data_IF_581094401168
#
_entry.id   IF_581094401168
#
_cell.length_a   1.000
_cell.length_b   1.000
_cell.length_c   1.000
_cell.angle_alpha   90.00
_cell.angle_beta   90.00
_cell.angle_gamma   90.00
#
_symmetry.space_group_name_H-M   'P 1'
#
loop_
_entity.id
_entity.type
_entity.pdbx_description
1 polymer ?
#
# COMPACT_ATOMS: atom_id res chain seq x y z
N UNK A 1 56.70 -21.85 4.38
CA UNK A 1 57.08 -21.84 5.33
C UNK A 1 56.56 -20.18 6.00
N UNK A 2 54.90 -19.80 6.14
CA UNK A 2 54.82 -18.74 6.46
C UNK A 2 54.37 -18.63 8.48
N UNK A 3 54.90 -18.13 9.02
CA UNK A 3 54.80 -17.95 10.39
C UNK A 3 53.76 -17.17 10.45
N UNK A 4 52.43 -17.65 11.33
CA UNK A 4 51.10 -16.58 12.25
C UNK A 4 51.75 -16.66 13.31
N UNK A 5 51.50 -15.08 13.91
CA UNK A 5 51.67 -14.66 14.91
C UNK A 5 50.04 -14.23 15.87
N UNK A 6 50.06 -14.96 16.85
CA UNK A 6 48.86 -15.20 18.18
C UNK A 6 49.42 -13.73 18.80
N UNK A 7 48.34 -12.86 18.74
CA UNK A 7 47.80 -12.16 19.83
C UNK A 7 47.21 -12.19 20.99
N UNK A 8 47.65 -12.38 22.01
CA UNK A 8 47.12 -12.72 23.53
C UNK A 8 46.89 -11.87 23.81
N UNK A 9 44.99 -11.70 24.23
CA UNK A 9 44.25 -10.32 25.05
C UNK A 9 44.58 -11.13 26.52
N UNK A 10 45.25 -9.97 27.15
CA UNK A 10 45.23 -9.68 28.56
C UNK A 10 43.86 -9.41 29.50
N UNK A 11 43.04 -9.79 30.34
CA UNK A 11 42.24 -9.01 30.86
C UNK A 11 43.06 -8.40 32.27
N UNK A 12 42.42 -7.00 32.60
CA UNK A 12 42.32 -6.54 33.91
C UNK A 12 41.49 -5.79 34.53
N UNK A 13 40.60 -6.71 35.58
CA UNK A 13 39.91 -6.11 37.05
C UNK A 13 41.03 -4.91 37.48
N UNK A 14 39.86 -3.67 38.03
CA UNK A 14 39.70 -3.46 39.58
C UNK A 14 38.57 -2.20 39.28
N UNK A 15 38.45 -2.16 40.59
CA UNK A 15 37.49 -1.42 41.11
C UNK A 15 37.25 0.09 41.10
N UNK A 16 36.02 0.76 41.33
CA UNK A 16 36.07 2.12 42.44
C UNK A 16 34.39 1.72 42.98
N UNK A 17 34.54 2.02 44.20
CA UNK A 17 33.87 2.27 44.89
C UNK A 17 32.33 2.86 45.09
N UNK A 18 31.30 3.06 46.39
CA UNK A 18 30.54 3.17 46.60
C UNK A 18 30.34 5.87 46.55
N UNK A 19 29.56 6.03 46.34
CA UNK A 19 29.30 7.54 47.28
C UNK A 19 27.77 7.26 47.24
N UNK A 20 26.89 6.97 48.10
CA UNK A 20 25.59 7.50 48.24
C UNK A 20 25.41 9.17 48.05
N UNK A 21 24.55 9.62 47.46
CA UNK A 21 23.45 11.13 48.41
C UNK A 21 22.31 10.81 47.83
N UNK A 22 21.25 11.28 48.21
CA UNK A 22 19.57 11.85 47.78
C UNK A 22 19.75 13.15 47.03
N UNK A 23 18.84 13.21 46.48
CA UNK A 23 17.64 14.16 45.89
C UNK A 23 16.53 14.17 45.38
N UNK A 24 15.30 14.54 46.00
CA UNK A 24 14.15 14.67 45.12
C UNK A 24 13.43 15.01 44.30
N UNK A 25 12.61 14.29 43.50
CA UNK A 25 12.24 14.73 42.53
C UNK A 25 10.35 15.05 42.65
N UNK A 26 9.81 15.94 42.42
CA UNK A 26 8.29 16.44 43.05
C UNK A 26 7.04 15.67 41.88
N UNK A 27 5.32 15.27 42.63
CA UNK A 27 4.92 14.75 42.02
C UNK A 27 4.55 15.47 40.76
N UNK A 28 4.69 14.27 39.24
CA UNK A 28 3.66 14.87 38.05
C UNK A 28 2.08 15.18 38.24
N UNK A 29 1.72 16.73 38.12
CA UNK A 29 0.53 16.51 37.69
C UNK A 29 -0.05 16.18 36.86
N UNK A 30 -1.13 15.43 36.48
CA UNK A 30 -2.44 15.23 35.87
C UNK A 30 -3.26 16.42 35.62
N UNK A 31 -2.63 17.02 33.98
CA UNK A 31 -3.64 18.31 33.93
C UNK A 31 -4.64 17.57 32.91
N UNK A 32 -5.94 17.38 32.71
CA UNK A 32 -7.14 16.61 31.76
C UNK A 32 -7.04 18.23 30.80
N UNK A 33 -6.82 18.43 30.05
CA UNK A 33 -7.37 19.33 29.11
C UNK A 33 -8.26 18.45 28.42
N UNK A 34 -9.44 19.24 28.00
CA UNK A 34 -11.62 18.89 27.88
C UNK A 34 -10.77 19.88 26.88
N UNK A 35 -10.05 20.14 25.31
CA UNK A 35 -10.13 20.76 24.11
C UNK A 35 -10.76 20.47 22.74
N UNK A 36 -10.98 19.41 22.55
CA UNK A 36 -11.67 18.42 21.53
C UNK A 36 -12.73 19.22 20.94
N UNK A 37 -13.37 20.40 21.59
CA UNK A 37 -14.92 20.77 21.53
C UNK A 37 -14.33 21.80 20.83
N UNK A 38 -13.10 22.89 20.87
CA UNK A 38 -12.76 23.76 19.93
C UNK A 38 -13.12 23.67 18.77
N UNK A 39 -11.86 22.58 18.11
CA UNK A 39 -11.49 22.33 16.53
C UNK A 39 -12.95 21.87 15.42
N UNK A 40 -13.86 21.17 16.95
CA UNK A 40 -15.04 20.35 15.77
C UNK A 40 -15.96 22.14 15.57
N UNK A 41 -15.48 22.85 16.14
CA UNK A 41 -16.83 24.22 16.07
C UNK A 41 -16.07 25.39 14.53
N UNK A 42 -14.96 25.15 14.38
CA UNK A 42 -14.13 26.00 13.50
C UNK A 42 -14.65 24.91 12.08
N UNK A 43 -14.60 23.44 11.83
CA UNK A 43 -14.62 23.07 10.90
C UNK A 43 -16.06 22.77 10.32
N UNK A 44 -17.23 23.07 11.22
CA UNK A 44 -18.69 23.39 10.30
C UNK A 44 -18.70 24.46 10.55
N UNK A 45 -18.37 26.30 10.71
CA UNK A 45 -18.32 27.25 9.98
C UNK A 45 -17.51 27.06 9.03
N UNK A 46 -16.45 26.44 8.71
CA UNK A 46 -15.69 26.47 6.96
C UNK A 46 -16.71 25.93 6.49
N UNK A 47 -17.62 24.87 6.68
CA UNK A 47 -17.98 23.62 5.51
C UNK A 47 -19.30 24.18 5.06
N UNK A 48 -20.27 25.79 5.97
CA UNK A 48 -21.73 26.41 5.98
C UNK A 48 -21.03 27.37 4.65
N UNK A 49 -20.07 27.91 4.25
CA UNK A 49 -19.94 28.61 2.77
C UNK A 49 -19.83 27.92 1.84
N UNK A 50 -19.51 26.80 1.99
CA UNK A 50 -19.74 25.69 0.46
C UNK A 50 -20.76 25.64 0.34
N UNK A 51 -21.65 25.64 1.09
CA UNK A 51 -23.27 24.95 0.34
C UNK A 51 -23.97 26.43 0.10
N UNK A 52 -23.88 27.40 0.75
CA UNK A 52 -24.68 28.75 0.48
C UNK A 52 -23.97 30.00 -0.22
N UNK A 53 -23.94 29.80 -1.65
CA UNK A 53 -23.80 30.67 -2.46
C UNK A 53 -24.65 30.81 -3.97
N UNK A 54 -25.44 31.93 -4.24
CA UNK A 54 -25.90 32.72 -5.52
C UNK A 54 -25.76 33.70 -5.51
N UNK A 55 -25.80 34.98 -6.46
CA UNK A 55 -24.38 35.22 -6.90
C UNK A 55 -25.20 36.62 -6.90
N UNK A 56 -23.36 37.54 -6.73
CA UNK A 56 -23.44 39.11 -7.21
C UNK A 56 -22.56 39.12 -8.16
N UNK A 57 -22.59 40.11 -8.89
CA UNK A 57 -22.71 40.14 -10.70
C UNK A 57 -21.05 40.88 -10.46
N UNK A 58 -20.53 40.94 -11.90
CA UNK A 58 -19.47 41.67 -12.84
C UNK A 58 -18.02 41.18 -12.50
N UNK A 59 -16.77 40.57 -13.53
CA UNK A 59 -16.30 41.18 -14.56
C UNK A 59 -16.30 39.98 -15.52
N UNK A 60 -15.75 40.42 -16.87
CA UNK A 60 -15.80 39.75 -18.10
C UNK A 60 -14.66 38.70 -17.74
N UNK A 61 -14.71 37.19 -18.07
CA UNK A 61 -13.45 36.35 -18.82
C UNK A 61 -14.44 35.94 -20.10
N UNK A 62 -13.86 35.62 -20.62
CA UNK A 62 -14.61 34.60 -21.41
C UNK A 62 -14.13 33.39 -21.50
N UNK A 63 -14.57 32.55 -20.91
CA UNK A 63 -15.36 31.01 -20.18
C UNK A 63 -16.43 31.03 -20.70
N UNK A 64 -16.25 30.14 -21.83
CA UNK A 64 -18.57 29.25 -22.35
C UNK A 64 -18.85 28.72 -20.95
N UNK A 65 -20.00 29.83 -20.71
CA UNK A 65 -20.70 29.61 -19.63
C UNK A 65 -22.05 28.45 -19.93
N UNK A 66 -21.73 27.61 -20.12
CA UNK A 66 -22.28 26.22 -19.86
C UNK A 66 -23.45 26.28 -19.22
N UNK A 67 -24.59 26.28 -19.38
CA UNK A 67 -25.16 26.23 -17.74
C UNK A 67 -24.89 24.92 -17.33
N UNK A 68 -24.95 24.90 -15.72
CA UNK A 68 -24.29 24.47 -13.99
C UNK A 68 -24.60 22.99 -14.84
N UNK A 69 -24.39 21.76 -15.14
CA UNK A 69 -25.30 20.85 -15.49
C UNK A 69 -25.90 20.71 -13.74
N UNK A 70 -27.55 20.17 -14.49
CA UNK A 70 -28.14 19.95 -12.89
C UNK A 70 -27.42 18.01 -12.31
N UNK A 71 -26.96 17.40 -13.23
CA UNK A 71 -26.34 16.51 -12.62
C UNK A 71 -25.16 16.05 -11.77
N UNK A 72 -24.30 17.54 -11.73
CA UNK A 72 -23.24 17.45 -11.01
C UNK A 72 -23.11 16.66 -9.63
N UNK A 73 -22.37 16.22 -9.46
CA UNK A 73 -22.06 15.43 -7.70
C UNK A 73 -21.08 16.49 -6.63
N UNK A 74 -21.14 16.88 -6.29
CA UNK A 74 -20.40 17.09 -5.18
C UNK A 74 -19.75 16.29 -4.47
N UNK A 75 -18.37 16.29 -4.60
CA UNK A 75 -17.83 14.71 -3.35
C UNK A 75 -16.93 15.59 -2.60
N UNK A 76 -16.58 15.59 -1.33
CA UNK A 76 -15.88 16.55 -0.52
C UNK A 76 -15.03 15.38 -0.04
N UNK A 77 -13.90 15.78 -0.14
CA UNK A 77 -12.18 14.92 0.03
C UNK A 77 -10.84 15.67 1.25
N UNK A 78 -10.66 15.13 2.22
CA UNK A 78 -10.40 15.62 3.27
C UNK A 78 -8.92 14.61 3.69
N UNK A 79 -7.61 15.11 3.44
CA UNK A 79 -6.61 14.50 3.34
C UNK A 79 -6.23 14.74 4.60
N UNK A 80 -5.94 14.07 5.33
CA UNK A 80 -5.09 14.52 6.63
C UNK A 80 -2.86 14.01 6.80
N UNK A 81 -2.54 14.48 6.66
CA UNK A 81 -1.03 13.88 6.71
C UNK A 81 -0.17 14.22 7.68
N UNK A 82 0.39 13.08 8.49
CA UNK A 82 0.69 12.74 9.48
C UNK A 82 2.55 13.09 10.10
N UNK A 83 3.00 12.24 8.68
CA UNK A 83 4.47 12.39 8.64
C UNK A 83 5.03 12.79 6.93
N UNK A 84 6.40 12.77 7.20
CA UNK A 84 6.87 12.99 6.00
C UNK A 84 8.36 11.73 5.79
N UNK A 85 9.06 11.59 5.10
CA UNK A 85 10.13 10.56 5.09
C UNK A 85 11.31 11.11 5.69
N UNK A 86 11.73 12.25 6.82
CA UNK A 86 12.31 12.45 7.62
C UNK A 86 13.03 13.41 7.25
N UNK A 87 12.61 14.62 6.22
CA UNK A 87 13.01 15.93 6.21
C UNK A 87 12.45 16.91 7.79
N UNK A 88 13.18 17.65 8.03
CA UNK A 88 12.89 18.25 9.08
C UNK A 88 11.48 19.57 9.03
N UNK A 89 11.86 19.98 8.27
CA UNK A 89 11.26 21.36 8.05
C UNK A 89 10.71 21.82 7.25
N UNK A 90 10.71 20.67 5.98
CA UNK A 90 9.36 20.65 4.97
C UNK A 90 8.66 19.34 4.80
N UNK A 91 7.47 19.39 3.68
CA UNK A 91 7.14 18.89 3.69
C UNK A 91 6.25 18.53 2.12
N UNK A 92 6.39 17.87 0.92
CA UNK A 92 5.76 18.41 -0.62
C UNK A 92 5.48 16.97 -0.87
N UNK A 93 4.58 17.52 -1.93
CA UNK A 93 4.31 16.44 -2.91
C UNK A 93 3.98 16.63 -4.23
N UNK A 94 4.29 16.04 -5.91
CA UNK A 94 4.43 16.53 -6.75
C UNK A 94 3.11 16.58 -7.56
N UNK A 95 2.53 15.60 -7.24
CA UNK A 95 0.84 15.46 -7.97
C UNK A 95 -0.18 14.84 -6.86
N UNK A 96 -1.27 15.43 -6.79
CA UNK A 96 -2.44 14.81 -6.39
C UNK A 96 -3.57 14.72 -7.11
N UNK A 97 -4.39 13.84 -8.07
CA UNK A 97 -5.01 13.36 -8.63
C UNK A 97 -6.08 12.48 -8.51
N UNK A 98 -7.67 13.16 -8.41
CA UNK A 98 -8.59 12.32 -8.26
C UNK A 98 -9.24 11.60 -9.37
N UNK A 99 -9.21 10.76 -9.40
CA UNK A 99 -9.67 9.77 -10.80
C UNK A 99 -11.35 8.91 -11.00
N UNK A 100 -11.60 8.94 -11.49
CA UNK A 100 -12.96 7.76 -12.10
C UNK A 100 -12.76 6.18 -12.36
N UNK A 101 -13.49 5.47 -12.66
CA UNK A 101 -13.65 4.18 -12.61
C UNK A 101 -12.87 3.84 -14.79
N UNK A 102 -12.49 4.88 -14.90
CA UNK A 102 -11.83 5.24 -16.34
C UNK A 102 -9.87 5.09 -15.89
N UNK A 103 -9.85 5.83 -14.67
CA UNK A 103 -8.73 6.64 -14.35
C UNK A 103 -8.36 7.87 -14.88
N UNK A 104 -9.49 8.28 -15.46
CA UNK A 104 -9.49 9.81 -15.85
C UNK A 104 -9.56 11.04 -15.10
N UNK A 105 -8.76 12.02 -15.10
CA UNK A 105 -8.60 12.76 -14.44
C UNK A 105 -10.14 13.76 -14.04
N UNK A 106 -10.53 13.55 -12.18
CA UNK A 106 -11.41 14.85 -12.11
C UNK A 106 -11.40 16.13 -11.90
N UNK A 107 -12.29 17.30 -12.27
CA UNK A 107 -11.84 18.41 -11.89
C UNK A 107 -11.94 18.91 -10.42
N UNK A 108 -10.86 19.80 -10.26
CA UNK A 108 -11.54 20.18 -8.57
C UNK A 108 -11.91 21.69 -8.74
N UNK A 109 -13.16 21.65 -7.67
CA UNK A 109 -13.92 22.52 -8.17
C UNK A 109 -13.19 23.86 -6.68
N UNK A 110 -12.23 23.11 -5.52
CA UNK A 110 -12.44 24.13 -4.34
C UNK A 110 -11.17 23.21 -3.78
N UNK A 111 -9.97 24.02 -3.37
CA UNK A 111 -9.72 23.41 -2.36
C UNK A 111 -8.69 24.25 -1.44
N UNK A 112 -8.56 23.76 0.18
CA UNK A 112 -8.63 24.19 1.51
C UNK A 112 -6.82 23.98 1.77
N UNK A 113 -6.14 24.07 2.45
CA UNK A 113 -5.36 23.75 3.27
C UNK A 113 -5.08 24.43 4.88
N UNK A 114 -5.49 23.49 5.85
CA UNK A 114 -5.29 23.71 7.36
C UNK A 114 -6.99 24.87 7.69
N UNK A 115 -7.70 24.49 6.47
CA UNK A 115 -9.02 25.24 6.71
C UNK A 115 -8.93 26.36 6.18
N UNK A 116 -7.83 26.91 5.68
CA UNK A 116 -7.30 28.20 4.30
C UNK A 116 -8.11 28.26 3.34
N UNK A 117 -8.51 29.50 2.33
CA UNK A 117 -8.31 28.73 0.95
C UNK A 117 -6.82 29.32 0.53
N UNK A 118 -6.01 28.60 -0.08
CA UNK A 118 -4.60 28.79 -0.51
C UNK A 118 -4.53 28.36 -2.02
N UNK A 119 -5.79 28.80 -2.62
CA UNK A 119 -5.86 28.02 -4.29
C UNK A 119 -4.64 27.49 -5.07
N UNK A 120 -3.90 29.45 -5.37
CA UNK A 120 -2.72 29.58 -6.01
C UNK A 120 -1.82 28.42 -5.57
N UNK A 121 -1.33 28.42 -4.23
CA UNK A 121 -0.41 27.38 -3.80
C UNK A 121 -0.72 26.00 -3.50
N UNK A 122 -1.83 25.72 -3.59
CA UNK A 122 -2.67 23.80 -3.84
C UNK A 122 -3.02 23.72 -5.64
N UNK A 123 -3.14 24.41 -6.63
CA UNK A 123 -3.27 24.88 -7.94
C UNK A 123 -1.76 23.54 -7.99
N UNK A 124 -0.49 23.50 -7.73
CA UNK A 124 0.65 23.41 -8.12
C UNK A 124 0.18 21.68 -7.59
N UNK A 125 -0.61 21.47 -6.90
CA UNK A 125 -0.46 19.87 -6.10
C UNK A 125 -1.41 18.90 -7.56
N UNK A 126 -2.36 19.44 -8.22
CA UNK A 126 -3.61 19.12 -9.49
C UNK A 126 -3.37 19.41 -10.95
N UNK A 127 -3.06 20.81 -11.10
CA UNK A 127 -3.14 21.43 -12.28
C UNK A 127 -2.13 21.37 -13.05
N UNK A 128 -0.93 20.55 -12.58
CA UNK A 128 0.37 20.60 -13.72
C UNK A 128 0.09 19.12 -14.10
N UNK A 129 0.51 18.48 -15.98
CA UNK A 129 0.67 17.65 -16.46
C UNK A 129 2.20 17.25 -16.61
N UNK A 130 2.60 17.83 -15.89
CA UNK A 130 4.36 17.66 -16.14
C UNK A 130 5.07 17.52 -14.57
N UNK A 131 6.17 16.43 -14.02
CA UNK A 131 5.90 15.91 -12.74
C UNK A 131 7.38 16.40 -13.06
N UNK A 132 8.59 17.06 -13.68
CA UNK A 132 9.65 17.15 -13.99
C UNK A 132 10.22 18.30 -13.54
N UNK A 133 9.53 18.98 -13.22
CA UNK A 133 10.30 20.24 -12.72
C UNK A 133 10.49 21.23 -10.95
N UNK A 134 11.03 21.19 -10.16
CA UNK A 134 11.33 21.18 -8.61
C UNK A 134 10.32 22.75 -8.67
N UNK A 135 10.01 23.15 -9.65
CA UNK A 135 9.28 24.65 -9.62
C UNK A 135 7.81 24.32 -9.15
N UNK A 136 6.96 23.04 -9.63
CA UNK A 136 5.85 22.79 -9.94
C UNK A 136 5.23 21.47 -8.45
N UNK A 137 6.04 21.39 -7.91
CA UNK A 137 5.95 21.01 -6.44
C UNK A 137 5.38 21.29 -5.58
N UNK A 138 4.31 21.01 -5.05
CA UNK A 138 3.74 21.74 -3.69
C UNK A 138 4.87 21.40 -2.80
N UNK A 139 5.16 22.33 -1.75
CA UNK A 139 6.08 22.67 -0.35
C UNK A 139 5.28 23.23 0.44
N UNK A 140 5.29 22.78 1.53
CA UNK A 140 5.18 23.52 3.21
C UNK A 140 5.72 22.95 4.42
N UNK A 141 6.00 24.23 5.32
CA UNK A 141 6.41 23.99 6.19
C UNK A 141 6.00 22.91 7.26
N UNK A 142 6.91 22.42 7.50
CA UNK A 142 6.94 21.05 8.61
C UNK A 142 7.49 21.06 9.80
N UNK A 143 7.43 20.53 10.88
CA UNK A 143 6.13 19.91 11.46
C UNK A 143 4.93 21.30 11.47
N UNK A 144 3.72 20.72 11.40
CA UNK A 144 2.46 21.54 11.26
C UNK A 144 2.97 22.30 12.82
N UNK A 145 2.57 23.48 13.09
CA UNK A 145 2.15 24.49 13.63
C UNK A 145 1.15 23.91 15.31
N UNK A 146 2.37 23.80 16.29
CA UNK A 146 0.81 23.64 17.36
C UNK A 146 -0.18 24.43 17.16
N UNK A 147 -1.00 23.96 17.85
CA UNK A 147 -1.35 22.68 18.35
C UNK A 147 -1.84 21.44 17.52
N UNK A 148 -1.52 21.66 15.85
CA UNK A 148 -1.46 20.48 15.06
C UNK A 148 -1.53 19.66 14.86
N UNK A 149 -0.88 18.32 15.31
CA UNK A 149 -0.47 17.10 14.95
C UNK A 149 -0.28 16.62 13.09
N UNK A 150 -1.44 17.46 12.76
CA UNK A 150 -1.13 16.96 11.01
C UNK A 150 -1.74 18.11 10.21
N UNK A 151 -1.23 17.88 9.08
CA UNK A 151 -1.66 19.62 8.13
C UNK A 151 -3.10 18.47 7.59
N UNK A 152 -3.96 19.28 6.94
CA UNK A 152 -5.61 19.24 6.31
C UNK A 152 -5.59 19.91 5.03
N UNK A 153 -5.46 18.73 4.06
CA UNK A 153 -5.52 19.11 2.65
C UNK A 153 -7.39 19.22 2.61
N UNK A 154 -8.23 19.95 1.76
CA UNK A 154 -9.45 19.76 1.81
C UNK A 154 -10.01 20.10 0.08
N UNK A 155 -9.93 19.29 -0.36
CA UNK A 155 -10.77 19.23 -1.58
C UNK A 155 -12.16 18.71 -2.16
N UNK A 156 -12.99 19.44 -3.04
CA UNK A 156 -14.02 19.47 -3.39
C UNK A 156 -13.73 19.13 -4.77
N UNK A 157 -14.37 17.86 -5.46
CA UNK A 157 -14.72 17.38 -7.12
C UNK A 157 -16.02 17.51 -7.07
N UNK A 158 -16.07 18.52 -8.34
CA UNK A 158 -17.34 18.74 -9.05
C UNK A 158 -17.41 18.07 -10.10
N UNK A 159 -18.33 16.50 -10.55
CA UNK A 159 -18.45 15.74 -11.45
C UNK A 159 -19.70 14.97 -11.96
N UNK A 160 -19.92 14.58 -12.74
CA UNK A 160 -20.91 13.62 -12.77
C UNK A 160 -20.30 12.01 -12.43
N UNK A 161 -18.78 11.99 -12.91
CA UNK A 161 -18.38 10.76 -12.47
C UNK A 161 -17.80 10.66 -10.96
N UNK A 162 -18.08 9.53 -10.68
CA UNK A 162 -17.56 9.29 -9.39
C UNK A 162 -16.06 9.21 -8.90
N UNK A 163 -15.93 9.47 -8.12
CA UNK A 163 -14.15 9.74 -7.56
C UNK A 163 -14.10 7.79 -7.15
N UNK A 164 -13.14 7.39 -8.10
CA UNK A 164 -12.76 5.59 -7.34
C UNK A 164 -11.18 5.74 -7.05
N UNK A 165 -10.38 6.71 -7.18
CA UNK A 165 -9.37 6.60 -6.56
C UNK A 165 -8.15 8.24 -6.78
N UNK A 166 -7.46 7.94 -5.64
CA UNK A 166 -6.75 9.21 -5.31
C UNK A 166 -5.63 8.60 -5.74
N UNK A 167 -4.83 9.12 -6.97
CA UNK A 167 -3.31 8.51 -7.28
C UNK A 167 -2.55 10.41 -6.55
N UNK A 168 -1.66 9.68 -6.18
CA UNK A 168 -0.12 10.29 -5.04
C UNK A 168 0.96 10.47 -5.64
N UNK A 169 1.63 11.27 -6.45
CA UNK A 169 3.11 11.50 -6.97
C UNK A 169 3.72 12.07 -5.71
N UNK A 170 4.89 11.12 -5.35
CA UNK A 170 6.08 11.94 -4.81
C UNK A 170 6.64 12.53 -5.33
N UNK A 171 7.17 13.99 -4.83
CA UNK A 171 8.29 14.83 -5.25
C UNK A 171 9.74 13.98 -5.34
N UNK A 172 10.43 13.83 -6.60
CA UNK A 172 11.11 12.37 -7.48
C UNK A 172 13.36 13.32 -6.85
N UNK A 173 12.70 14.69 -6.73
CA UNK A 173 14.39 15.45 -6.67
C UNK A 173 14.42 15.43 -5.08
N UNK A 174 13.61 15.61 -3.77
CA UNK A 174 13.72 15.61 -2.57
C UNK A 174 12.84 14.47 -2.05
N UNK A 175 13.30 12.98 -1.94
CA UNK A 175 12.16 11.97 -1.45
C UNK A 175 11.95 12.08 -0.10
N UNK A 176 12.84 12.69 0.84
CA UNK A 176 13.06 12.70 2.42
C UNK A 176 11.73 13.80 2.67
N UNK A 177 11.20 14.85 1.44
CA UNK A 177 10.09 15.91 1.82
C UNK A 177 9.06 14.75 1.62
N UNK A 178 8.89 13.87 1.11
CA UNK A 178 7.19 13.15 0.89
C UNK A 178 6.84 13.08 1.55
N UNK A 179 5.18 12.89 1.64
CA UNK A 179 4.74 12.44 2.33
C UNK A 179 4.81 11.09 2.86
N UNK A 180 4.43 10.39 3.75
CA UNK A 180 4.70 9.07 4.52
C UNK A 180 3.65 8.60 4.65
N UNK A 181 2.58 9.12 5.72
CA UNK A 181 1.31 8.88 6.97
C UNK A 181 0.44 9.57 6.37
N UNK A 182 -0.79 8.54 6.05
CA UNK A 182 -1.72 9.86 5.75
C UNK A 182 -3.34 8.78 6.12
N UNK A 183 -4.51 9.86 6.43
CA UNK A 183 -5.45 9.36 6.32
C UNK A 183 -6.53 10.44 5.13
N UNK A 184 -7.27 9.04 4.24
CA UNK A 184 -8.23 9.91 3.57
C UNK A 184 -9.88 9.64 3.78
N UNK A 185 -10.50 10.96 3.74
CA UNK A 185 -12.22 10.78 3.88
C UNK A 185 -13.10 11.22 2.89
N UNK A 186 -14.17 10.63 2.62
CA UNK A 186 -15.05 11.15 1.76
C UNK A 186 -16.07 11.14 2.05
N UNK A 187 -16.53 12.49 2.24
CA UNK A 187 -17.82 12.74 2.57
C UNK A 187 -18.08 12.74 4.09
N UNK A 188 -16.96 12.87 4.64
CA UNK A 188 -16.85 12.84 6.25
C UNK A 188 -16.17 10.74 6.59
N UNK A 189 -16.71 9.81 5.17
CA UNK A 189 -15.97 8.74 5.64
C UNK A 189 -14.76 8.54 5.99
N UNK A 190 -14.07 7.95 6.76
CA UNK A 190 -12.48 7.36 6.61
C UNK A 190 -12.47 6.39 5.79
N UNK A 191 -11.94 6.65 4.15
CA UNK A 191 -11.79 5.70 3.02
C UNK A 191 -10.68 4.89 3.04
N UNK A 192 -9.59 5.68 3.60
CA UNK A 192 -8.23 5.48 3.76
C UNK A 192 -7.02 5.43 4.58
N UNK A 193 -6.38 4.71 6.05
CA UNK A 193 -5.08 5.11 6.60
C UNK A 193 -4.10 4.35 6.21
N UNK A 194 -2.56 4.65 5.83
CA UNK A 194 -1.62 4.04 5.66
C UNK A 194 -0.34 4.46 5.17
N UNK A 195 0.78 4.17 5.18
CA UNK A 195 1.73 4.97 5.18
C UNK A 195 1.81 4.67 3.35
N UNK A 196 2.18 5.84 2.37
CA UNK A 196 2.85 6.08 1.30
C UNK A 196 4.38 5.68 0.44
N UNK A 197 4.52 5.04 -0.16
CA UNK A 197 6.10 5.34 -0.83
C UNK A 197 6.54 6.21 -0.95
N UNK A 198 8.12 6.26 -0.94
CA UNK A 198 9.25 7.35 -0.46
C UNK A 198 9.36 7.72 -2.12
N UNK A 199 9.66 7.03 -3.17
CA UNK A 199 9.96 7.92 -4.39
C UNK A 199 9.23 7.04 -5.55
N UNK A 200 7.58 6.71 -5.48
CA UNK A 200 6.87 6.12 -6.49
C UNK A 200 5.20 6.28 -6.07
N UNK A 201 4.78 6.85 -7.19
CA UNK A 201 3.31 6.82 -7.29
C UNK A 201 2.51 5.49 -6.52
N UNK A 202 1.45 6.15 -5.88
CA UNK A 202 0.59 5.39 -5.65
C UNK A 202 -1.28 5.64 -6.07
N UNK A 203 -1.77 4.78 -6.28
CA UNK A 203 -3.10 4.95 -6.50
C UNK A 203 -3.60 4.39 -5.29
N UNK A 204 -4.49 5.20 -4.69
CA UNK A 204 -5.58 5.20 -3.66
C UNK A 204 -6.72 4.43 -3.51
N UNK A 205 -7.56 3.36 -3.77
CA UNK A 205 -8.79 2.84 -4.33
C UNK A 205 -9.82 3.68 -3.47
N UNK A 206 -10.82 4.20 -3.74
CA UNK A 206 -12.01 4.43 -3.44
C UNK A 206 -13.16 3.63 -3.52
N UNK A 207 -13.40 2.18 -2.95
CA UNK A 207 -14.34 1.19 -2.67
C UNK A 207 -15.56 2.14 -2.02
N UNK A 208 -17.19 2.13 -2.64
CA UNK A 208 -18.35 2.37 -1.53
C UNK A 208 -18.31 1.67 -0.80
N UNK A 209 -18.10 0.52 -0.93
CA UNK A 209 -18.37 -0.47 0.14
C UNK A 209 -17.54 -0.24 1.60
N UNK A 210 -17.27 0.48 1.83
CA UNK A 210 -16.02 1.17 2.53
C UNK A 210 -17.00 1.86 3.39
N UNK A 211 -17.91 2.56 2.56
CA UNK A 211 -18.63 3.82 3.00
C UNK A 211 -19.98 3.39 3.47
N UNK A 212 -20.46 2.24 2.69
CA UNK A 212 -21.85 1.55 3.42
C UNK A 212 -21.63 0.54 4.45
N UNK A 213 -20.45 -0.02 4.57
CA UNK A 213 -20.55 -1.33 6.17
C UNK A 213 -19.83 -0.29 7.12
N UNK A 214 -19.61 1.11 6.86
CA UNK A 214 -19.49 1.91 8.62
C UNK A 214 -20.68 2.06 9.19
N UNK A 215 -22.00 2.64 8.63
CA UNK A 215 -22.76 2.62 9.33
C UNK A 215 -23.82 1.69 9.79
N UNK A 216 -22.78 0.41 9.90
CA UNK A 216 -22.67 -0.68 10.79
C UNK A 216 -21.51 -0.66 11.74
N UNK A 217 -22.03 -1.07 13.05
CA UNK A 217 -21.04 -0.47 14.30
C UNK A 217 -19.50 -1.36 14.43
N UNK A 218 -18.86 -0.32 14.55
CA UNK A 218 -17.08 -0.43 14.42
C UNK A 218 -17.10 -1.86 15.30
N UNK A 219 -18.05 -2.53 16.34
CA UNK A 219 -17.49 -3.40 16.66
C UNK A 219 -17.09 -4.76 16.26
N UNK A 220 -18.49 -4.23 14.88
CA UNK A 220 -18.81 -6.19 14.08
C UNK A 220 -17.54 -6.12 13.04
N UNK A 221 -16.83 -4.75 12.36
CA UNK A 221 -15.59 -5.02 11.05
C UNK A 221 -14.71 -5.83 11.53
N UNK A 222 -14.09 -6.13 12.70
CA UNK A 222 -13.48 -6.94 13.12
C UNK A 222 -13.38 -8.61 12.61
N UNK A 223 -14.68 -8.96 12.30
CA UNK A 223 -15.23 -10.05 11.85
C UNK A 223 -15.26 -10.52 10.44
N UNK A 224 -15.40 -9.09 9.92
CA UNK A 224 -15.47 -9.59 8.17
C UNK A 224 -14.28 -10.40 7.60
N UNK A 225 -14.62 -11.49 7.69
CA UNK A 225 -13.70 -12.17 7.22
C UNK A 225 -13.91 -12.47 5.49
N UNK A 226 -13.15 -11.80 4.43
CA UNK A 226 -13.83 -12.23 2.93
C UNK A 226 -13.77 -13.49 2.98
N UNK A 227 -14.65 -14.15 2.21
CA UNK A 227 -14.97 -15.17 2.08
C UNK A 227 -15.37 -15.17 0.36
N UNK A 228 -14.35 -15.58 -0.22
CA UNK A 228 -14.77 -15.00 -2.30
C UNK A 228 -15.17 -16.27 -2.63
N UNK A 229 -15.72 -16.59 -3.47
CA UNK A 229 -16.01 -17.47 -4.48
C UNK A 229 -14.76 -17.56 -5.28
N UNK A 230 -14.48 -17.04 -5.64
CA UNK A 230 -13.99 -16.71 -7.18
C UNK A 230 -12.23 -15.60 -6.84
N UNK A 231 -11.30 -16.29 -6.88
CA UNK A 231 -10.63 -15.37 -6.47
C UNK A 231 -9.25 -15.34 -7.91
N UNK A 232 -9.60 -13.85 -8.44
CA UNK A 232 -8.65 -13.57 -9.67
C UNK A 232 -7.40 -12.56 -9.45
N UNK A 233 -6.17 -13.19 -10.00
CA UNK A 233 -4.88 -12.50 -9.71
C UNK A 233 -4.65 -12.48 -11.51
N UNK A 234 -4.31 -10.92 -11.89
CA UNK A 234 -4.35 -10.54 -12.91
C UNK A 234 -2.71 -9.94 -12.85
N UNK A 235 -1.90 -10.69 -13.48
CA UNK A 235 -0.58 -10.27 -13.96
C UNK A 235 -0.35 -8.83 -15.46
N UNK A 236 0.22 -7.73 -14.75
CA UNK A 236 0.41 -6.71 -15.25
C UNK A 236 1.42 -6.45 -15.93
N UNK A 237 2.52 -6.43 -15.21
CA UNK A 237 4.10 -6.31 -15.95
C UNK A 237 4.92 -7.66 -14.96
N UNK A 238 5.99 -7.54 -15.55
CA UNK A 238 7.60 -8.58 -14.97
C UNK A 238 8.65 -7.35 -14.86
N UNK A 239 9.52 -8.31 -14.22
CA UNK A 239 10.72 -7.95 -13.94
C UNK A 239 11.06 -8.51 -15.54
N UNK A 240 12.65 -7.88 -15.71
CA UNK A 240 13.45 -8.40 -16.87
C UNK A 240 12.88 -8.72 -18.03
N UNK A 241 11.44 -9.22 -18.37
CA UNK A 241 11.00 -9.96 -19.68
C UNK A 241 9.88 -9.44 -20.26
N UNK A 242 9.13 -8.88 -21.22
CA UNK A 242 7.67 -8.26 -21.23
C UNK A 242 6.38 -9.38 -21.82
N UNK A 243 7.22 -10.28 -22.01
CA UNK A 243 6.41 -11.50 -23.00
C UNK A 243 6.06 -12.53 -21.39
N UNK A 244 6.63 -12.90 -21.21
CA UNK A 244 6.72 -13.50 -20.00
C UNK A 244 6.80 -13.45 -18.91
N UNK A 245 5.89 -14.10 -18.33
CA UNK A 245 5.49 -13.95 -16.58
C UNK A 245 5.87 -15.46 -15.62
N UNK A 246 6.53 -15.44 -14.62
CA UNK A 246 6.51 -16.18 -13.50
C UNK A 246 6.28 -15.79 -12.66
N UNK A 247 5.29 -17.06 -12.35
CA UNK A 247 4.68 -17.49 -10.60
C UNK A 247 5.03 -19.27 -10.69
N UNK A 248 5.87 -18.83 -9.55
CA UNK A 248 6.18 -20.72 -8.55
C UNK A 248 5.22 -21.20 -8.11
N UNK A 249 4.41 -20.55 -7.12
CA UNK A 249 3.38 -20.46 -6.29
C UNK A 249 2.50 -19.51 -5.60
N UNK A 250 1.08 -20.44 -5.58
CA UNK A 250 0.17 -18.91 -5.07
C UNK A 250 0.00 -19.85 -3.40
N UNK A 251 0.07 -19.23 -2.38
CA UNK A 251 -0.51 -20.18 -1.28
C UNK A 251 -1.55 -19.02 -0.74
N UNK A 252 -2.40 -20.13 -0.38
CA UNK A 252 -3.69 -19.75 0.34
C UNK A 252 -3.73 -19.58 1.98
N UNK A 253 -3.78 -18.70 3.02
CA UNK A 253 -3.72 -18.53 4.29
C UNK A 253 -5.26 -18.04 4.76
N UNK A 254 -5.53 -19.19 5.54
CA UNK A 254 -7.57 -18.50 6.22
C UNK A 254 -6.78 -17.78 7.36
N UNK A 255 -7.84 -17.09 8.37
CA UNK A 255 -7.64 -16.48 9.37
C UNK A 255 -7.37 -17.02 10.55
N UNK A 256 -7.10 -17.93 10.88
CA UNK A 256 -6.17 -18.83 11.75
C UNK A 256 -4.77 -18.62 11.78
N UNK A 257 -4.27 -18.12 10.65
CA UNK A 257 -2.88 -17.92 9.98
C UNK A 257 -2.56 -19.67 9.91
N UNK A 258 -3.27 -20.45 8.55
CA UNK A 258 -3.45 -21.83 8.64
C UNK A 258 -2.96 -21.87 7.13
N UNK A 259 -2.26 -22.96 6.78
CA UNK A 259 -2.72 -23.40 4.92
C UNK A 259 -3.59 -23.63 4.52
N UNK A 260 -4.13 -23.25 3.62
CA UNK A 260 -5.43 -23.79 3.17
C UNK A 260 -4.95 -24.39 1.78
N UNK A 261 -5.27 -26.02 1.87
CA UNK A 261 -5.17 -26.95 0.94
C UNK A 261 -5.74 -26.46 -0.16
N UNK A 262 -5.25 -26.25 -1.36
CA UNK A 262 -5.95 -25.32 -2.43
C UNK A 262 -6.32 -26.55 -3.30
N UNK A 263 -5.51 -27.15 -3.57
CA UNK A 263 -5.80 -28.38 -4.40
C UNK A 263 -7.18 -29.24 -4.45
N UNK A 264 -7.74 -29.16 -3.50
CA UNK A 264 -8.73 -30.22 -3.47
C UNK A 264 -10.20 -28.95 -3.84
N UNK A 265 -9.95 -27.84 -2.91
CA UNK A 265 -10.97 -26.68 -2.75
C UNK A 265 -11.10 -25.54 -3.82
N UNK A 266 -10.46 -25.12 -5.07
CA UNK A 266 -10.48 -24.71 -5.92
C UNK A 266 -10.21 -25.09 -7.48
N UNK A 267 -10.82 -24.76 -8.21
CA UNK A 267 -10.45 -25.11 -9.48
C UNK A 267 -9.96 -23.85 -10.10
N UNK A 268 -8.76 -24.45 -11.18
CA UNK A 268 -7.98 -22.88 -11.63
C UNK A 268 -8.58 -22.80 -12.93
N UNK A 269 -8.93 -22.12 -13.21
CA UNK A 269 -8.75 -21.43 -14.81
C UNK A 269 -7.79 -20.32 -15.26
N UNK A 270 -7.42 -19.98 -15.93
CA UNK A 270 -6.68 -19.56 -16.68
C UNK A 270 -6.69 -19.39 -18.49
N UNK A 271 -6.42 -17.39 -18.23
CA UNK A 271 -6.49 -16.95 -19.64
C UNK A 271 -5.23 -16.24 -19.90
N UNK A 272 -4.82 -16.39 -21.17
CA UNK A 272 -3.74 -15.65 -21.86
C UNK A 272 -2.40 -16.43 -21.13
N UNK A 273 -2.61 -17.69 -20.74
CA UNK A 273 -1.46 -18.24 -20.49
C UNK A 273 -1.35 -19.31 -21.50
N UNK A 274 0.91 -19.77 -21.88
CA UNK A 274 1.24 -20.46 -22.01
C UNK A 274 1.80 -21.72 -21.55
N UNK A 275 1.73 -23.16 -21.67
CA UNK A 275 2.57 -24.12 -21.37
C UNK A 275 2.18 -24.41 -19.95
N UNK A 276 0.96 -25.37 -19.80
CA UNK A 276 0.80 -25.85 -18.43
C UNK A 276 0.62 -27.82 -18.87
N UNK A 277 1.91 -27.90 -17.70
CA UNK A 277 1.72 -29.53 -17.66
C UNK A 277 0.74 -30.06 -16.94
N UNK A 278 0.53 -29.00 -15.28
CA UNK A 278 -0.40 -29.56 -14.34
C UNK A 278 -0.80 -27.83 -13.96
N UNK A 279 -2.05 -27.83 -13.83
CA UNK A 279 -2.07 -26.44 -13.42
C UNK A 279 -2.54 -26.69 -11.81
N UNK A 280 -2.27 -27.63 -10.82
CA UNK A 280 -2.65 -28.05 -9.59
C UNK A 280 -0.65 -27.76 -9.26
N UNK A 281 0.13 -27.65 -9.83
CA UNK A 281 1.36 -27.28 -9.09
C UNK A 281 1.92 -25.83 -8.22
N UNK A 282 0.74 -24.65 -9.39
CA UNK A 282 0.59 -23.43 -8.11
C UNK A 282 -0.06 -23.73 -6.82
N UNK A 283 -0.39 -24.78 -6.74
CA UNK A 283 -1.30 -25.26 -5.04
C UNK A 283 -0.80 -25.65 -4.47
N UNK A 284 0.47 -26.48 -4.52
CA UNK A 284 1.23 -27.52 -3.87
C UNK A 284 2.21 -27.32 -3.10
N UNK A 285 2.29 -27.32 -1.69
CA UNK A 285 3.00 -26.56 -1.29
C UNK A 285 4.42 -27.10 -1.20
N UNK A 286 5.79 -26.33 -1.36
CA UNK A 286 6.85 -27.02 -1.31
C UNK A 286 7.45 -27.58 -0.32
N UNK A 287 6.86 -27.93 0.73
CA UNK A 287 6.89 -29.00 2.02
C UNK A 287 6.57 -30.28 2.00
N UNK A 288 6.09 -30.51 1.36
CA UNK A 288 5.25 -31.65 0.92
C UNK A 288 6.25 -32.54 -0.18
N UNK A 289 7.32 -31.53 -0.87
CA UNK A 289 8.39 -32.29 -1.68
C UNK A 289 9.53 -32.48 -1.12
N UNK A 290 10.04 -33.35 -0.75
CA UNK A 290 11.37 -33.99 -0.68
C UNK A 290 12.57 -33.92 -1.62
N UNK A 291 12.31 -34.09 -2.79
CA UNK A 291 13.46 -33.40 -3.65
C UNK A 291 12.27 -32.58 -4.27
N UNK A 292 13.01 -31.74 -4.40
CA UNK A 292 13.02 -30.37 -5.20
C UNK A 292 13.41 -30.09 -6.82
N UNK A 293 13.06 -30.87 -7.87
CA UNK A 293 13.65 -30.69 -8.65
C UNK A 293 13.30 -29.76 -9.45
N UNK A 294 13.96 -28.87 -9.63
CA UNK A 294 14.04 -27.81 -10.48
C UNK A 294 13.78 -27.95 -11.72
N UNK A 295 13.84 -28.73 -12.69
CA UNK A 295 14.08 -29.22 -14.03
C UNK A 295 12.01 -29.62 -14.13
N UNK A 296 11.72 -30.07 -13.38
CA UNK A 296 9.93 -30.22 -13.14
C UNK A 296 9.06 -29.06 -12.92
N UNK A 297 9.86 -28.16 -12.04
CA UNK A 297 9.34 -26.80 -12.00
C UNK A 297 9.34 -25.46 -13.46
N UNK A 298 8.99 -25.79 -14.48
CA UNK A 298 8.95 -24.99 -15.68
C UNK A 298 8.17 -24.41 -14.45
N UNK A 299 8.42 -22.67 -14.65
CA UNK A 299 7.46 -21.24 -13.67
C UNK A 299 6.55 -21.10 -14.84
N UNK A 300 5.37 -20.59 -14.41
CA UNK A 300 4.52 -20.30 -15.44
C UNK A 300 4.98 -19.47 -16.05
N UNK A 301 4.54 -19.14 -17.51
CA UNK A 301 4.57 -18.40 -18.61
C UNK A 301 3.62 -17.75 -19.53
N UNK A 302 3.41 -16.55 -19.19
CA UNK A 302 2.28 -16.08 -20.19
C UNK A 302 2.57 -16.05 -21.78
N UNK A 303 1.34 -16.29 -22.51
CA UNK A 303 1.73 -16.11 -24.24
C UNK A 303 2.04 -14.78 -24.30
N UNK A 304 1.82 -13.75 -24.16
CA UNK A 304 2.39 -12.39 -24.41
C UNK A 304 1.52 -11.48 -23.30
N UNK A 305 1.75 -10.67 -22.56
CA UNK A 305 1.54 -9.87 -21.15
C UNK A 305 0.88 -8.91 -22.40
N UNK A 306 0.78 -8.71 -23.14
CA UNK A 306 -0.05 -7.65 -24.11
C UNK A 306 -1.38 -8.42 -23.75
N UNK A 307 -2.06 -9.40 -23.81
CA UNK A 307 -3.52 -9.74 -23.32
C UNK A 307 -3.54 -9.87 -21.91
N UNK A 308 -2.59 -9.17 -21.04
CA UNK A 308 -2.88 -9.56 -19.53
C UNK A 308 -3.12 -10.81 -18.59
N UNK A 309 -2.11 -11.75 -18.50
CA UNK A 309 -2.51 -12.89 -17.96
C UNK A 309 -3.36 -13.21 -16.90
N UNK A 310 -4.09 -13.87 -16.67
CA UNK A 310 -5.03 -14.03 -15.24
C UNK A 310 -4.96 -15.68 -15.24
N UNK A 311 -4.94 -15.76 -13.66
CA UNK A 311 -5.30 -16.81 -13.07
C UNK A 311 -6.33 -16.46 -11.78
N UNK A 312 -7.28 -17.14 -12.43
CA UNK A 312 -8.61 -17.37 -11.63
C UNK A 312 -9.04 -18.76 -10.77
N UNK A 313 -9.15 -18.53 -9.12
CA UNK A 313 -9.18 -19.40 -8.29
C UNK A 313 -10.82 -19.55 -7.94
N UNK A 314 -11.22 -20.82 -8.51
CA UNK A 314 -12.93 -20.89 -8.69
C UNK A 314 -12.86 -21.93 -7.39
N UNK A 315 -13.54 -21.58 -6.25
CA UNK A 315 -13.81 -22.71 -4.66
C UNK A 315 -15.98 -22.90 -4.91
N UNK A 316 -15.53 -24.33 -4.93
CA UNK A 316 -17.54 -24.74 -4.67
C UNK A 316 -17.36 -24.36 -3.53
N UNK A 317 -16.82 -23.72 -2.26
CA UNK A 317 -17.80 -23.41 -1.50
C UNK A 317 -16.47 -21.75 -0.97
N UNK A 318 -17.16 -20.58 -0.37
CA UNK A 318 -16.75 -19.53 -0.07
C UNK A 318 -15.59 -19.74 1.42
N UNK A 319 -14.66 -19.53 1.15
CA UNK A 319 -13.71 -20.04 2.03
C UNK A 319 -13.35 -18.22 2.62
N UNK A 320 -12.94 -18.61 4.12
CA UNK A 320 -12.28 -17.20 4.62
C UNK A 320 -10.94 -17.21 4.45
N UNK A 321 -10.38 -15.91 3.52
CA UNK A 321 -9.17 -15.86 3.00
C UNK A 321 -8.32 -14.60 3.83
N UNK A 322 -7.70 -15.21 5.43
CA UNK A 322 -7.02 -14.06 5.27
C UNK A 322 -5.56 -13.51 5.08
N UNK A 323 -4.48 -14.36 4.24
CA UNK A 323 -3.48 -13.62 3.00
C UNK A 323 -3.80 -14.74 2.13
N UNK A 324 -2.86 -14.00 1.36
CA UNK A 324 -2.44 -14.46 -0.52
C UNK A 324 -0.98 -14.73 -0.44
N UNK A 325 0.02 -15.80 -0.58
CA UNK A 325 1.67 -15.35 -0.86
C UNK A 325 1.09 -15.77 -2.27
N UNK A 326 2.74 -15.01 -2.96
CA UNK A 326 2.87 -15.31 -4.26
C UNK A 326 4.30 -15.42 -4.11
N UNK A 327 4.72 -16.54 -4.69
CA UNK A 327 6.18 -17.17 -4.46
C UNK A 327 6.42 -17.17 -6.01
N UNK A 328 7.35 -16.03 -6.23
CA UNK A 328 8.39 -16.06 -7.84
C UNK A 328 8.99 -17.52 -7.90
N UNK A 329 9.61 -17.12 -9.49
CA UNK A 329 10.50 -18.47 -9.56
C UNK A 329 11.77 -18.32 -9.41
N UNK A 330 12.46 -19.22 -9.11
CA UNK A 330 14.19 -19.65 -8.86
C UNK A 330 14.48 -18.45 -10.16
N UNK A 331 15.14 -17.90 -9.65
CA UNK A 331 16.25 -16.90 -10.83
C UNK A 331 17.51 -17.70 -10.61
N UNK A 332 17.93 -18.34 -11.64
CA UNK A 332 19.92 -18.80 -11.75
C UNK A 332 19.96 -17.73 -12.57
N UNK A 333 21.51 -17.62 -12.41
CA UNK A 333 22.32 -16.81 -12.68
C UNK A 333 22.63 -17.20 -14.77
N UNK A 334 22.35 -15.96 -14.82
CA UNK A 334 22.55 -16.07 -16.65
C UNK A 334 20.50 -16.02 -16.94
N UNK A 335 19.59 -16.89 -16.03
CA UNK A 335 18.46 -16.90 -16.66
C UNK A 335 17.37 -15.46 -16.44
N UNK A 336 16.33 -15.62 -17.35
CA UNK A 336 16.04 -14.43 -17.61
C UNK A 336 15.18 -14.02 -16.44
N UNK A 337 15.25 -12.74 -15.69
CA UNK A 337 14.18 -12.26 -14.81
C UNK A 337 12.76 -12.34 -15.65
N UNK A 338 11.56 -13.12 -14.80
CA UNK A 338 10.65 -13.24 -15.50
C UNK A 338 9.80 -13.37 -14.40
N UNK A 339 10.13 -12.92 -13.29
CA UNK A 339 9.02 -12.54 -12.05
C UNK A 339 8.05 -12.01 -12.51
N UNK A 340 6.88 -12.12 -11.79
CA UNK A 340 5.91 -10.73 -11.46
C UNK A 340 6.06 -9.73 -11.44
N UNK A 341 6.18 -8.67 -11.60
CA UNK A 341 6.79 -6.98 -10.81
C UNK A 341 5.08 -6.47 -10.59
N UNK A 342 4.11 -6.28 -11.41
CA UNK A 342 2.74 -5.50 -10.89
C UNK A 342 1.40 -6.41 -11.35
N UNK A 343 0.39 -6.70 -9.82
CA UNK A 343 -0.20 -7.37 -10.36
C UNK A 343 -1.81 -6.78 -9.75
N UNK A 344 -2.73 -7.28 -10.16
CA UNK A 344 -4.13 -7.31 -9.37
C UNK A 344 -4.54 -8.69 -9.02
N UNK A 345 -5.37 -8.03 -7.86
CA UNK A 345 -6.32 -9.20 -7.05
C UNK A 345 -7.54 -9.27 -7.02
N UNK A 346 -8.42 -9.52 -7.91
CA UNK A 346 -10.37 -9.73 -7.54
C UNK A 346 -10.46 -10.58 -6.69
N UNK A 347 -11.52 -10.00 -5.78
CA UNK A 347 -12.63 -11.06 -5.25
C UNK A 347 -13.78 -10.95 -6.03
N UNK A 348 -14.54 -12.22 -6.14
CA UNK A 348 -16.06 -12.25 -6.56
C UNK A 348 -16.22 -11.08 -7.78
N UNK A 349 -15.10 -10.72 -8.62
CA UNK A 349 -15.02 -9.55 -9.99
C UNK A 349 -14.95 -7.80 -9.18
N UNK A 350 -14.02 -7.75 -8.02
CA UNK A 350 -13.81 -6.60 -7.01
C UNK A 350 -12.29 -6.65 -6.82
N UNK A 351 -12.08 -5.57 -7.11
CA UNK A 351 -10.71 -5.32 -6.92
C UNK A 351 -10.42 -4.97 -5.30
N UNK A 352 -9.56 -6.10 -4.30
CA UNK A 352 -9.24 -6.04 -3.00
C UNK A 352 -7.93 -5.61 -3.37
N UNK A 353 -6.86 -6.10 -4.22
CA UNK A 353 -5.44 -5.16 -3.92
C UNK A 353 -4.93 -5.44 -5.62
N UNK A 354 -4.11 -4.31 -5.18
CA UNK A 354 -3.65 -3.43 -6.84
C UNK A 354 -1.75 -3.83 -6.32
N UNK A 355 -0.94 -3.78 -6.67
CA UNK A 355 0.70 -3.64 -6.05
C UNK A 355 2.17 -4.05 -7.03
N UNK A 356 2.98 -3.54 -6.72
CA UNK A 356 4.35 -4.08 -7.44
C UNK A 356 4.47 -5.15 -6.16
N UNK A 357 5.06 -6.41 -6.83
CA UNK A 357 5.77 -7.28 -5.86
C UNK A 357 7.10 -6.86 -5.87
N UNK A 358 8.09 -6.67 -4.29
CA UNK A 358 9.15 -6.41 -4.35
C UNK A 358 9.66 -7.79 -4.79
N UNK A 359 11.47 -7.61 -5.11
CA UNK A 359 12.04 -8.65 -5.08
C UNK A 359 13.12 -8.20 -3.67
N UNK A 360 12.27 -8.98 -2.88
CA UNK A 360 13.16 -9.27 -1.67
C UNK A 360 13.71 -10.63 -1.46
N UNK A 361 14.87 -10.84 -1.84
CA UNK A 361 15.37 -12.23 -1.24
C UNK A 361 15.21 -12.51 -0.04
N UNK A 362 14.57 -13.96 0.16
CA UNK A 362 14.04 -14.43 1.33
C UNK A 362 15.50 -14.53 2.86
N UNK A 363 16.91 -14.64 1.80
CA UNK A 363 17.83 -14.62 2.71
C UNK A 363 19.49 -14.56 1.80
N UNK A 364 20.19 -13.91 2.27
CA UNK A 364 21.46 -13.43 1.39
C UNK A 364 22.17 -15.16 0.75
N UNK A 365 21.87 -16.08 1.68
CA UNK A 365 22.18 -17.90 1.27
C UNK A 365 21.07 -18.49 0.40
N UNK A 366 19.89 -17.82 0.41
CA UNK A 366 18.81 -18.18 -0.61
C UNK A 366 18.31 -17.24 -1.67
N UNK A 367 19.05 -17.33 -2.24
CA UNK A 367 19.29 -15.81 -3.53
C UNK A 367 18.39 -15.83 -4.46
N UNK A 368 17.32 -16.68 -3.98
CA UNK A 368 16.43 -17.36 -5.12
C UNK A 368 14.97 -17.47 -5.08
N UNK A 369 14.34 -17.14 -3.89
CA UNK A 369 13.11 -17.38 -3.41
C UNK A 369 12.20 -15.83 -3.11
N UNK A 370 11.64 -15.19 -4.01
CA UNK A 370 11.17 -13.96 -3.63
C UNK A 370 9.38 -14.35 -3.29
N UNK A 371 8.86 -13.39 -2.29
CA UNK A 371 7.70 -13.68 -1.74
C UNK A 371 7.27 -12.46 -1.22
N UNK A 372 5.98 -12.60 -2.14
CA UNK A 372 4.90 -11.75 -2.02
C UNK A 372 3.97 -12.24 -0.98
N UNK A 373 3.49 -11.17 0.15
CA UNK A 373 2.72 -11.61 1.29
C UNK A 373 1.53 -10.27 0.79
N UNK A 374 0.39 -10.87 0.45
CA UNK A 374 -0.62 -10.25 0.81
C UNK A 374 -1.94 -10.30 1.72
N UNK A 375 -1.75 -9.02 2.32
CA UNK A 375 -2.76 -9.40 3.77
C UNK A 375 -4.10 -8.91 3.64
N UNK A 376 -5.08 -9.96 4.04
CA UNK A 376 -6.51 -9.15 4.09
C UNK A 376 -7.01 -9.18 5.69
N UNK A 377 -6.27 -9.89 6.59
CA UNK A 377 -6.42 -9.36 7.75
C UNK A 377 -5.60 -8.65 8.64
N UNK A 378 -5.93 -7.52 9.31
CA UNK A 378 -5.31 -6.14 9.88
C UNK A 378 -4.38 -6.55 11.03
N UNK A 379 -4.88 -7.45 11.35
CA UNK A 379 -4.44 -8.59 12.65
C UNK A 379 -2.89 -8.37 12.84
N UNK A 380 -1.76 -7.23 13.90
CA UNK A 380 -0.29 -7.86 13.67
C UNK A 380 0.22 -8.94 13.56
N UNK A 381 -0.12 -9.87 15.08
CA UNK A 381 -0.03 -10.59 15.53
C UNK A 381 -0.28 -12.23 14.52
N UNK A 382 -1.48 -12.01 13.67
CA UNK A 382 -1.73 -12.50 12.78
C UNK A 382 -1.02 -12.26 11.12
N UNK A 383 -0.26 -11.39 11.00
CA UNK A 383 0.74 -10.99 9.39
C UNK A 383 2.17 -11.58 10.02
N UNK A 384 2.39 -11.25 11.62
CA UNK A 384 3.56 -12.05 12.05
C UNK A 384 3.81 -13.09 11.61
N UNK A 385 2.95 -14.16 12.42
CA UNK A 385 2.78 -15.49 12.60
C UNK A 385 2.78 -15.91 11.12
N UNK A 386 1.87 -15.57 10.04
CA UNK A 386 2.11 -15.59 8.88
C UNK A 386 3.53 -15.99 8.05
N UNK A 387 4.14 -14.97 7.99
CA UNK A 387 5.43 -14.27 7.76
C UNK A 387 6.72 -15.52 8.70
N UNK A 388 6.32 -16.18 9.41
CA UNK A 388 7.31 -16.94 10.56
C UNK A 388 6.71 -18.30 10.20
N UNK A 389 5.94 -18.67 10.07
CA UNK A 389 5.70 -19.68 9.59
C UNK A 389 5.10 -20.58 8.85
N UNK A 390 4.46 -20.02 7.68
CA UNK A 390 4.02 -20.23 6.15
C UNK A 390 4.72 -20.78 5.59
N UNK A 391 6.14 -19.85 4.93
CA UNK A 391 6.78 -20.67 4.15
C UNK A 391 8.31 -21.01 5.31
N UNK A 392 8.33 -22.38 4.76
CA UNK A 392 9.15 -23.21 6.10
C UNK A 392 10.50 -22.51 5.44
N UNK A 393 11.12 -21.98 6.68
CA UNK A 393 12.88 -21.73 6.50
C UNK A 393 13.34 -22.96 6.07
N UNK A 394 13.86 -23.41 4.77
CA UNK A 394 13.98 -24.53 4.67
C UNK A 394 15.93 -24.33 5.70
N UNK A 395 15.78 -25.18 6.48
CA UNK A 395 17.53 -26.29 6.89
C UNK A 395 18.22 -26.05 5.52
N UNK A 396 18.80 -25.42 5.73
CA UNK A 396 19.76 -25.93 4.76
C UNK A 396 20.09 -27.73 4.70
N UNK A 397 20.12 -28.20 3.89
CA UNK A 397 20.96 -30.21 3.90
C UNK A 397 22.42 -29.34 4.95
N UNK A 398 22.68 -30.50 5.54
CA UNK A 398 24.00 -29.94 5.92
C UNK A 398 25.34 -29.89 5.19
N UNK A 399 24.83 -30.99 4.35
CA UNK A 399 25.95 -31.50 3.06
C UNK A 399 26.17 -30.29 2.45
N UNK A 400 25.15 -29.20 2.29
CA UNK A 400 25.93 -27.93 1.13
C UNK A 400 26.86 -26.46 2.42
N UNK A 401 26.33 -26.91 3.95
CA UNK A 401 27.21 -26.28 4.71
C UNK A 401 28.64 -26.76 4.86
N UNK A 402 29.16 -27.81 4.24
CA UNK A 402 30.57 -28.54 4.43
C UNK A 402 30.87 -28.24 3.16
N UNK A 403 30.17 -27.57 2.10
CA UNK A 403 31.32 -28.07 0.69
C UNK A 403 31.26 -26.14 0.62
N UNK A 404 30.85 -25.18 1.48
CA UNK A 404 30.97 -24.18 1.63
C UNK A 404 32.15 -23.81 2.52
#
# INVERSE_FOLDING_TARGET
>A
MFRTQIVRKTSLSQHVGNILSQDGLPPLRKNSFSHTNQLKINIKKALNPLIASSPTNNSQSSFSSDPPNKNDMITVIKIKIFSNWGNPTTISCAELSFVNDLGSKLPISTAMFNGQKQEEKLKALWDHGSIEADSNTWKEEWPPEAPSAFHVLLFSVKSQDRVTGIRVWPNLQDTSTNIREISVSMNHNKVFKGELPKDFGMVIPINDENIIHRRLDQEEMSNIKFRPQRITLLAKNTYGNTDVCGIHQILFVNYNGELINAVNKYTIQLENMKNLTDNLLLLRPISSQKNYDAEKYTPWTGEELTRMPMISFVSKKRIPIGAIIIIGPLLHEGSPNIHLKQFSIYFDGKLQRSGRVKQRFLDEKFEFLCATYLFFNDDPEFQKNVRENIIPRRELPTNVLNSL
#
